data_IF_768664089412
#
_entry.id   IF_768664089412
#
_cell.length_a   1.000
_cell.length_b   1.000
_cell.length_c   1.000
_cell.angle_alpha   90.00
_cell.angle_beta   90.00
_cell.angle_gamma   90.00
#
_symmetry.space_group_name_H-M   'P 1'
#
loop_
_entity.id
_entity.type
_entity.pdbx_description
1 polymer ?
#
# COMPACT_ATOMS: atom_id res chain seq x y z
N UNK A 1 22.32 22.84 2.23
CA UNK A 1 21.30 21.50 2.48
C UNK A 1 22.34 20.34 3.25
N UNK A 2 22.34 20.49 4.35
CA UNK A 2 23.61 19.49 4.95
C UNK A 2 23.01 17.65 4.33
N UNK A 3 24.11 16.80 3.78
CA UNK A 3 24.16 15.73 3.66
C UNK A 3 22.97 14.89 4.86
N UNK A 4 23.54 14.84 5.73
CA UNK A 4 22.73 14.66 7.20
C UNK A 4 21.71 14.76 7.39
N UNK A 5 20.96 15.92 6.18
CA UNK A 5 19.32 16.27 6.69
C UNK A 5 18.72 15.73 5.73
N UNK A 6 19.19 15.04 4.38
CA UNK A 6 18.68 15.03 3.89
C UNK A 6 18.26 13.05 4.02
N UNK A 7 19.44 12.23 4.35
CA UNK A 7 19.37 11.19 4.91
C UNK A 7 18.66 10.91 6.02
N UNK A 8 18.41 11.63 6.93
CA UNK A 8 16.87 12.14 8.07
C UNK A 8 15.87 12.10 7.56
N UNK A 9 15.77 12.59 6.16
CA UNK A 9 14.26 12.90 6.29
C UNK A 9 13.80 11.40 5.54
N UNK A 10 14.61 11.28 4.78
CA UNK A 10 14.41 10.15 3.76
C UNK A 10 13.94 8.79 4.84
N UNK A 11 14.84 8.80 5.77
CA UNK A 11 14.54 7.48 6.67
C UNK A 11 13.37 7.54 7.38
N UNK A 12 13.21 9.15 7.78
CA UNK A 12 11.77 9.26 8.76
C UNK A 12 10.23 8.90 7.57
N UNK A 13 10.77 9.03 6.38
CA UNK A 13 9.35 9.13 5.28
C UNK A 13 9.51 7.58 4.86
N UNK A 14 10.56 6.98 5.04
CA UNK A 14 10.36 5.70 4.57
C UNK A 14 9.94 4.76 6.35
N UNK A 15 10.23 5.45 7.22
CA UNK A 15 9.71 4.52 8.46
C UNK A 15 8.10 5.06 8.64
N UNK A 16 7.98 6.10 8.02
CA UNK A 16 6.59 6.49 8.45
C UNK A 16 5.97 5.77 7.29
N UNK A 17 6.34 5.57 6.05
CA UNK A 17 5.23 4.80 4.90
C UNK A 17 5.51 3.29 5.12
N UNK A 18 6.27 2.49 6.02
CA UNK A 18 6.67 1.51 6.04
C UNK A 18 5.12 1.09 7.28
N UNK A 19 4.98 1.97 8.37
CA UNK A 19 4.04 1.93 9.33
C UNK A 19 2.47 1.92 8.29
N UNK A 20 2.64 2.80 7.81
CA UNK A 20 1.36 2.89 7.04
C UNK A 20 0.58 1.70 6.08
N UNK A 21 1.75 0.96 5.23
CA UNK A 21 1.64 -0.01 4.75
C UNK A 21 1.08 -1.83 5.41
N UNK A 22 1.68 -0.92 6.66
CA UNK A 22 1.39 -2.17 7.39
C UNK A 22 -0.10 -3.24 7.99
N UNK A 23 -1.16 -2.18 8.03
CA UNK A 23 -2.54 -2.34 7.98
C UNK A 23 -3.05 -3.28 6.92
N UNK A 24 -2.50 -2.42 5.56
CA UNK A 24 -3.24 -3.26 4.34
C UNK A 24 -2.55 -4.36 4.38
N UNK A 25 -1.30 -4.37 4.39
CA UNK A 25 -0.42 -5.74 4.34
C UNK A 25 -1.12 -6.80 4.96
N UNK A 26 -1.40 -6.72 6.34
CA UNK A 26 -2.06 -8.24 7.46
C UNK A 26 -3.05 -8.38 6.94
N UNK A 27 -4.17 -7.24 6.42
CA UNK A 27 -5.21 -8.02 5.72
C UNK A 27 -5.94 -8.44 4.50
N UNK A 28 -4.57 -7.79 3.40
CA UNK A 28 -4.02 -9.27 2.11
C UNK A 28 -3.64 -9.86 2.37
N UNK A 29 -2.91 -10.22 3.78
CA UNK A 29 -2.42 -11.41 3.93
C UNK A 29 -3.53 -12.25 4.97
N UNK A 30 -4.06 -11.71 5.37
CA UNK A 30 -5.22 -12.67 6.53
C UNK A 30 -6.44 -13.37 5.21
N UNK A 31 -6.66 -12.16 4.35
CA UNK A 31 -7.67 -12.65 3.17
C UNK A 31 -7.37 -13.78 2.35
N UNK A 32 -5.92 -13.31 2.31
CA UNK A 32 -5.28 -14.42 1.08
C UNK A 32 -4.93 -15.47 1.65
N UNK A 33 -4.71 -15.51 2.85
CA UNK A 33 -5.08 -17.00 3.44
C UNK A 33 -5.88 -17.50 4.21
N UNK A 34 -7.15 -16.44 3.92
CA UNK A 34 -8.72 -17.62 4.06
C UNK A 34 -9.33 -18.13 3.09
N UNK A 35 -8.87 -17.35 1.98
CA UNK A 35 -9.05 -17.95 0.14
C UNK A 35 -8.14 -19.15 0.46
N UNK A 36 -6.65 -19.11 0.54
CA UNK A 36 -6.12 -20.68 0.14
C UNK A 36 -6.65 -21.61 1.22
N UNK A 37 -7.02 -21.85 2.23
CA UNK A 37 -7.51 -22.43 2.88
C UNK A 37 -8.75 -22.80 2.66
N UNK A 38 -9.52 -22.24 2.03
CA UNK A 38 -10.91 -22.38 1.29
C UNK A 38 -10.48 -22.89 0.82
N UNK A 39 -9.71 -23.36 -0.39
CA UNK A 39 -9.01 -23.85 -1.69
C UNK A 39 -8.65 -25.00 -1.25
N UNK A 40 -7.73 -24.59 -0.56
CA UNK A 40 -7.29 -26.46 0.05
C UNK A 40 -8.51 -27.38 0.48
N UNK A 41 -9.17 -26.92 1.52
CA UNK A 41 -10.12 -27.51 2.50
C UNK A 41 -11.27 -28.36 0.99
N UNK A 42 -11.98 -27.59 0.06
CA UNK A 42 -12.42 -28.12 -0.81
C UNK A 42 -11.92 -29.10 -2.29
N UNK A 43 -10.47 -28.94 -1.79
CA UNK A 43 -10.13 -29.42 -3.20
C UNK A 43 -10.13 -29.13 -4.67
N UNK A 44 -10.39 -27.95 -4.43
CA UNK A 44 -10.70 -27.46 -6.07
C UNK A 44 -9.19 -27.24 -6.89
N UNK A 45 -9.13 -28.37 -7.46
CA UNK A 45 -8.15 -28.86 -8.50
C UNK A 45 -8.29 -27.73 -9.70
N UNK A 46 -9.58 -27.76 -9.90
CA UNK A 46 -10.18 -27.49 -11.17
C UNK A 46 -9.57 -25.71 -11.17
N UNK A 47 -8.94 -25.29 -12.50
CA UNK A 47 -7.61 -23.97 -12.50
C UNK A 47 -8.78 -22.79 -12.59
N UNK A 48 -10.05 -23.14 -13.15
CA UNK A 48 -11.22 -21.73 -13.72
C UNK A 48 -11.53 -20.89 -12.58
N UNK A 49 -12.36 -22.15 -11.58
CA UNK A 49 -12.69 -21.01 -10.78
C UNK A 49 -12.18 -20.65 -9.76
N UNK A 50 -11.10 -21.25 -8.85
CA UNK A 50 -10.32 -20.43 -7.81
C UNK A 50 -9.77 -19.47 -8.70
N UNK A 51 -9.17 -19.21 -10.04
CA UNK A 51 -8.77 -18.00 -10.87
C UNK A 51 -9.62 -16.68 -10.78
N UNK A 52 -10.96 -17.11 -10.49
CA UNK A 52 -11.88 -15.84 -10.57
C UNK A 52 -12.44 -15.88 -9.07
N UNK A 53 -12.41 -16.44 -8.28
CA UNK A 53 -12.75 -16.37 -6.62
C UNK A 53 -11.13 -15.27 -6.13
N UNK A 54 -10.00 -15.58 -7.08
CA UNK A 54 -8.63 -14.99 -6.33
C UNK A 54 -9.42 -13.86 -6.93
N UNK A 55 -9.35 -13.50 -7.75
CA UNK A 55 -9.52 -12.07 -8.83
C UNK A 55 -10.39 -11.41 -7.94
N UNK A 56 -11.44 -12.05 -7.63
CA UNK A 56 -12.84 -10.82 -6.53
C UNK A 56 -12.30 -10.99 -5.08
N UNK A 57 -11.44 -11.57 -4.79
CA UNK A 57 -10.88 -11.11 -3.60
C UNK A 57 -9.62 -10.23 -3.48
N UNK A 58 -8.93 -10.46 -4.40
CA UNK A 58 -8.12 -9.12 -4.65
C UNK A 58 -8.70 -7.54 -4.94
N UNK A 59 -9.67 -7.65 -5.63
CA UNK A 59 -10.47 -6.53 -5.59
C UNK A 59 -11.19 -5.81 -4.88
N UNK A 60 -11.54 -7.11 -3.80
CA UNK A 60 -12.84 -6.54 -2.80
C UNK A 60 -11.59 -5.90 -1.70
N UNK A 61 -10.24 -6.52 -1.19
CA UNK A 61 -9.08 -6.19 -0.70
C UNK A 61 -8.84 -4.78 -1.36
N UNK A 62 -8.36 -4.97 -2.24
CA UNK A 62 -8.15 -2.85 -2.75
C UNK A 62 -9.12 -2.33 -2.68
N UNK A 63 -10.07 -2.83 -3.38
CA UNK A 63 -11.45 -1.42 -2.87
C UNK A 63 -11.49 -1.22 -1.36
N UNK A 64 -11.28 -2.03 0.19
CA UNK A 64 -11.35 -2.33 1.13
C UNK A 64 -10.24 -1.23 1.71
N UNK A 65 -9.47 -1.39 1.20
CA UNK A 65 -8.14 -0.79 1.65
C UNK A 65 -8.11 0.98 0.87
N UNK A 66 -8.40 0.61 -0.52
CA UNK A 66 -8.26 1.74 -1.33
C UNK A 66 -7.87 3.13 -0.41
N UNK A 67 -9.00 3.72 0.77
CA UNK A 67 -8.84 5.01 1.34
C UNK A 67 -7.23 4.77 2.19
N UNK A 68 -7.00 3.82 2.81
CA UNK A 68 -6.05 3.60 3.81
C UNK A 68 -4.61 3.71 2.65
N UNK A 69 -4.76 3.21 1.45
CA UNK A 69 -3.80 3.29 0.44
C UNK A 69 -3.27 4.83 -0.09
N UNK A 70 -4.22 5.00 -0.29
CA UNK A 70 -4.68 6.45 -1.11
C UNK A 70 -3.83 7.88 -0.10
N UNK A 71 -4.21 7.18 1.32
CA UNK A 71 -4.23 8.73 2.10
C UNK A 71 -2.65 9.33 2.26
N UNK A 72 -1.69 8.32 2.44
CA UNK A 72 -0.43 8.80 2.71
C UNK A 72 0.34 9.28 1.21
N UNK A 73 -0.41 8.48 0.28
CA UNK A 73 0.86 9.09 -1.36
C UNK A 73 -0.35 10.26 -1.85
N UNK A 74 -0.94 10.67 -1.22
CA UNK A 74 -1.91 12.21 -1.24
C UNK A 74 -1.10 13.23 -0.63
N UNK A 75 -1.31 12.89 0.35
CA UNK A 75 0.09 13.27 1.45
C UNK A 75 1.27 13.89 1.01
N UNK A 76 2.01 12.94 0.68
CA UNK A 76 3.38 13.00 -0.06
C UNK A 76 3.37 13.74 -1.08
N UNK A 77 2.09 13.58 -2.13
CA UNK A 77 2.01 14.25 -3.60
C UNK A 77 2.23 15.76 -2.95
N UNK A 78 0.77 16.44 -1.93
CA UNK A 78 0.59 17.88 -1.71
C UNK A 78 1.86 18.16 -0.47
N UNK A 79 3.21 17.76 -0.25
CA UNK A 79 3.67 18.09 0.50
C UNK A 79 5.10 17.99 -0.54
N UNK A 80 5.25 17.39 -1.58
CA UNK A 80 5.71 17.97 -2.56
C UNK A 80 5.60 19.11 -3.00
N UNK A 81 4.38 18.92 -4.05
CA UNK A 81 3.69 19.75 -4.45
C UNK A 81 3.39 21.44 -3.82
N UNK A 82 3.20 21.60 -2.58
CA UNK A 82 3.48 23.21 -1.93
C UNK A 82 4.99 23.29 -1.58
N UNK A 83 6.32 22.41 -1.50
CA UNK A 83 7.36 22.82 -1.27
C UNK A 83 7.91 22.85 -2.88
N UNK A 84 7.55 22.67 -3.68
CA UNK A 84 7.95 23.38 -4.90
C UNK A 84 8.48 24.43 -5.42
N UNK A 85 6.81 25.45 -5.29
CA UNK A 85 7.09 27.16 -5.62
C UNK A 85 8.42 27.64 -4.21
N UNK A 86 8.24 27.24 -3.27
CA UNK A 86 8.86 27.96 -2.27
C UNK A 86 10.58 27.26 -2.69
N UNK A 87 10.94 26.31 -3.27
CA UNK A 87 11.99 26.28 -3.70
C UNK A 87 12.50 27.28 -5.56
N UNK A 88 11.65 27.38 -6.05
CA UNK A 88 11.38 28.22 -7.29
C UNK A 88 11.78 29.68 -6.84
N UNK A 89 10.92 29.97 -5.80
CA UNK A 89 10.76 31.44 -5.49
C UNK A 89 11.95 32.04 -4.90
N UNK A 90 13.37 31.26 -4.72
CA UNK A 90 14.46 32.06 -4.62
C UNK A 90 15.53 32.65 -5.34
N UNK A 91 15.06 31.83 -6.72
CA UNK A 91 15.72 32.56 -7.90
C UNK A 91 14.55 34.25 -8.98
#
# INVERSE_FOLDING_TARGET
MDETSILTHLTRSLVLFMMWVLPPLLAALVAGLGVGIIQAATQLQDQTLPLTVRLLVVVAVLVLFSRVLSAPLIEQAKHIFTEFPSLTSRY
#
